data_IF_494841970252
#
_entry.id   IF_494841970252
#
_cell.length_a   1.000
_cell.length_b   1.000
_cell.length_c   1.000
_cell.angle_alpha   90.00
_cell.angle_beta   90.00
_cell.angle_gamma   90.00
#
_symmetry.space_group_name_H-M   'P 1'
#
loop_
_entity.id
_entity.type
_entity.pdbx_description
1 polymer ?
#
# COMPACT_ATOMS: atom_id res chain seq x y z
N UNK A 1 24.96 -26.64 38.50
CA UNK A 1 24.67 -25.97 39.56
C UNK A 1 25.39 -24.73 39.01
N UNK A 2 24.81 -23.64 38.94
CA UNK A 2 24.28 -22.73 39.29
C UNK A 2 23.01 -21.54 38.43
N UNK A 3 22.16 -21.32 38.91
CA UNK A 3 21.42 -20.27 38.54
C UNK A 3 21.93 -19.22 37.47
N UNK A 4 20.72 -18.70 36.84
CA UNK A 4 20.31 -17.18 37.18
C UNK A 4 19.39 -17.25 35.92
N UNK A 5 17.94 -17.69 36.49
CA UNK A 5 16.58 -16.69 36.12
C UNK A 5 16.64 -15.73 36.99
N UNK A 6 16.09 -14.89 35.36
CA UNK A 6 15.84 -13.52 35.88
C UNK A 6 14.81 -13.54 36.65
N UNK A 7 14.31 -13.05 38.09
CA UNK A 7 12.93 -12.56 38.28
C UNK A 7 12.35 -11.96 37.58
N UNK A 8 11.06 -12.80 36.86
CA UNK A 8 10.22 -12.01 35.98
C UNK A 8 9.38 -10.97 36.91
N UNK A 9 9.74 -9.57 37.01
CA UNK A 9 9.17 -8.09 37.01
C UNK A 9 8.03 -7.88 36.86
N UNK A 10 6.80 -9.09 37.71
CA UNK A 10 5.40 -9.03 37.37
C UNK A 10 4.81 -7.57 37.32
N UNK A 11 5.41 -6.54 37.63
CA UNK A 11 5.18 -5.26 37.91
C UNK A 11 5.53 -4.09 37.15
N UNK A 12 6.02 -4.04 35.64
CA UNK A 12 6.64 -3.28 34.98
C UNK A 12 6.19 -1.87 35.07
N UNK A 13 4.82 -1.47 35.45
CA UNK A 13 3.83 -0.38 35.68
C UNK A 13 3.58 0.00 37.23
N UNK A 14 4.00 0.89 37.93
CA UNK A 14 3.87 1.60 39.40
C UNK A 14 2.64 2.38 39.17
N UNK A 15 1.94 2.32 37.86
CA UNK A 15 0.44 2.42 38.22
C UNK A 15 -0.32 1.35 37.32
N UNK A 16 -1.44 1.11 37.24
CA UNK A 16 -2.19 0.07 37.07
C UNK A 16 -3.04 1.09 35.41
N UNK A 17 -2.91 0.27 34.30
CA UNK A 17 -3.55 1.10 33.10
C UNK A 17 -4.76 1.22 33.21
N UNK A 18 -5.55 2.67 32.85
CA UNK A 18 -6.60 2.81 32.80
C UNK A 18 -7.17 2.84 31.74
N UNK A 19 -6.45 3.24 30.25
CA UNK A 19 -6.87 3.48 29.05
C UNK A 19 -5.67 2.94 27.99
N UNK A 20 -6.29 2.58 26.66
CA UNK A 20 -4.96 2.49 26.04
C UNK A 20 -5.12 3.05 24.14
N UNK A 21 -4.45 3.42 23.81
CA UNK A 21 -4.68 4.19 22.54
C UNK A 21 -4.29 3.28 21.85
N UNK A 22 -5.09 3.00 20.36
CA UNK A 22 -5.01 2.09 19.60
C UNK A 22 -5.04 2.65 17.93
N UNK A 23 -3.68 3.09 17.69
CA UNK A 23 -3.63 3.75 15.93
C UNK A 23 -3.97 3.37 14.79
N UNK A 24 -4.97 2.44 14.73
CA UNK A 24 -5.58 1.46 13.75
C UNK A 24 -7.30 1.71 13.07
N UNK A 25 -7.44 1.85 12.56
CA UNK A 25 -9.11 2.14 11.83
C UNK A 25 -9.65 1.42 13.47
N UNK A 26 -10.39 2.11 13.48
CA UNK A 26 -12.31 1.27 13.92
C UNK A 26 -12.85 0.21 13.21
N UNK A 27 -12.07 -0.83 14.09
CA UNK A 27 -12.92 -2.36 13.04
C UNK A 27 -14.39 -2.02 12.60
N UNK A 28 -14.48 -2.46 11.57
CA UNK A 28 -16.13 -1.68 10.65
C UNK A 28 -17.06 -2.97 11.37
N UNK A 29 -16.41 -4.05 11.94
CA UNK A 29 -17.29 -4.87 12.99
C UNK A 29 -17.17 -4.54 13.89
N UNK A 30 -18.27 -5.33 14.95
CA UNK A 30 -18.35 -4.69 16.50
C UNK A 30 -17.55 -5.85 17.59
N UNK A 31 -16.96 -6.95 17.24
CA UNK A 31 -15.79 -7.37 17.09
C UNK A 31 -14.22 -7.19 17.04
N UNK A 32 -13.98 -6.19 17.87
CA UNK A 32 -12.80 -5.91 17.96
C UNK A 32 -11.77 -6.69 18.46
N UNK A 33 -10.60 -7.13 18.75
CA UNK A 33 -9.68 -8.54 19.38
C UNK A 33 -9.40 -7.79 20.81
N UNK A 34 -9.59 -6.54 20.96
CA UNK A 34 -9.58 -5.31 22.17
C UNK A 34 -10.73 -5.35 22.94
N UNK A 35 -11.63 -5.38 22.49
CA UNK A 35 -13.26 -5.80 23.01
C UNK A 35 -12.94 -6.73 24.53
N UNK A 36 -12.30 -7.88 24.11
CA UNK A 36 -12.10 -8.87 25.52
C UNK A 36 -11.21 -8.35 26.78
N UNK A 37 -10.09 -7.90 26.12
CA UNK A 37 -9.17 -6.87 26.84
C UNK A 37 -9.53 -5.84 27.76
N UNK A 38 -10.71 -4.84 26.72
CA UNK A 38 -11.71 -3.95 27.77
C UNK A 38 -12.59 -4.39 28.71
N UNK A 39 -13.14 -5.76 28.57
CA UNK A 39 -14.36 -5.85 29.68
C UNK A 39 -13.49 -7.09 30.73
N UNK A 40 -12.32 -7.58 30.01
CA UNK A 40 -11.65 -8.28 31.30
C UNK A 40 -10.47 -7.71 32.53
N UNK A 41 -10.60 -6.50 31.89
CA UNK A 41 -9.27 -5.82 32.70
C UNK A 41 -10.04 -4.26 32.85
N UNK A 42 -11.06 -3.85 32.88
CA UNK A 42 -11.82 -2.38 32.65
C UNK A 42 -11.09 -1.47 32.14
N UNK A 43 -10.49 -1.77 31.17
CA UNK A 43 -9.60 -0.74 30.49
C UNK A 43 -10.41 0.01 29.36
N UNK A 44 -10.41 1.42 29.25
CA UNK A 44 -10.69 2.27 28.51
C UNK A 44 -10.03 1.89 26.85
N UNK A 45 -10.63 1.72 25.71
CA UNK A 45 -9.57 1.33 24.37
C UNK A 45 -9.99 2.74 23.64
N UNK A 46 -9.18 3.40 23.01
CA UNK A 46 -9.55 4.10 22.17
C UNK A 46 -8.91 4.52 20.59
N UNK A 47 -9.54 3.94 19.67
CA UNK A 47 -9.42 4.21 18.62
C UNK A 47 -9.39 5.31 17.89
N UNK A 48 -7.43 5.68 17.10
CA UNK A 48 -7.07 7.30 16.69
C UNK A 48 -6.11 6.41 15.22
N UNK A 49 -7.07 7.39 14.29
CA UNK A 49 -5.96 6.68 12.74
C UNK A 49 -5.27 8.06 13.03
N UNK A 50 -3.94 7.38 12.95
CA UNK A 50 -2.98 8.47 12.82
C UNK A 50 -2.64 8.68 11.72
N UNK A 51 -2.97 7.70 10.47
CA UNK A 51 -2.83 7.72 9.15
C UNK A 51 -4.06 8.43 8.20
N UNK A 52 -4.10 9.56 7.79
CA UNK A 52 -5.09 9.68 6.62
C UNK A 52 -4.89 9.59 5.40
N UNK A 53 -6.09 8.97 4.76
CA UNK A 53 -5.66 8.43 2.97
C UNK A 53 -6.27 9.15 2.30
N UNK A 54 -5.57 10.88 1.64
CA UNK A 54 -6.52 12.02 1.45
C UNK A 54 -6.50 11.72 -0.19
N UNK A 55 -7.37 10.96 -1.20
CA UNK A 55 -7.59 10.94 -2.52
C UNK A 55 -7.10 12.66 -3.79
N UNK A 56 -5.71 12.28 -4.53
CA UNK A 56 -5.68 13.80 -5.01
C UNK A 56 -6.77 13.87 -5.65
N UNK A 57 -7.77 14.67 -5.82
CA UNK A 57 -8.58 15.29 -7.06
C UNK A 57 -7.93 15.14 -8.28
N UNK A 58 -8.90 15.01 -9.39
CA UNK A 58 -8.39 14.34 -11.03
C UNK A 58 -8.09 15.66 -11.30
N UNK A 59 -9.12 17.04 -10.31
CA UNK A 59 -8.11 18.33 -11.41
C UNK A 59 -6.46 18.66 -11.31
N UNK A 60 -6.10 18.35 -9.69
CA UNK A 60 -4.77 18.41 -9.81
C UNK A 60 -3.86 17.32 -10.52
N UNK A 61 -4.50 15.92 -10.34
CA UNK A 61 -3.17 14.83 -11.32
C UNK A 61 -3.57 15.62 -12.35
N UNK A 62 -4.55 16.37 -13.28
CA UNK A 62 -4.41 16.54 -14.55
C UNK A 62 -3.15 17.63 -14.75
N UNK A 63 -2.47 18.75 -13.53
CA UNK A 63 -1.86 19.93 -13.51
C UNK A 63 -0.14 19.25 -14.09
N UNK A 64 -0.56 17.61 -13.46
CA UNK A 64 1.25 16.70 -13.58
C UNK A 64 1.10 16.33 -15.00
N UNK A 65 -0.05 16.86 -15.85
CA UNK A 65 -0.10 16.07 -17.47
C UNK A 65 0.29 15.04 -17.67
N UNK A 66 0.14 14.15 -16.64
CA UNK A 66 0.66 12.30 -16.88
C UNK A 66 -0.44 12.00 -18.03
N UNK A 67 -0.36 11.77 -18.98
CA UNK A 67 -1.42 10.67 -20.11
C UNK A 67 -0.74 9.16 -19.71
N UNK A 68 -1.61 8.75 -18.88
CA UNK A 68 -1.85 7.35 -18.13
C UNK A 68 -2.04 6.15 -19.72
N UNK A 69 -2.25 6.82 -20.92
CA UNK A 69 -2.52 5.76 -22.06
C UNK A 69 -0.56 5.49 -22.77
N UNK A 70 -0.09 6.87 -22.48
CA UNK A 70 1.13 6.51 -23.19
C UNK A 70 2.05 5.58 -22.27
N UNK A 71 1.62 5.24 -20.85
CA UNK A 71 2.39 4.47 -20.49
C UNK A 71 1.99 2.47 -20.78
N UNK A 72 2.97 1.84 -20.47
CA UNK A 72 3.17 0.32 -21.00
C UNK A 72 2.96 -0.74 -19.68
N UNK A 73 2.76 0.17 -19.01
CA UNK A 73 3.14 -0.80 -17.64
C UNK A 73 2.91 0.58 -16.10
N UNK A 74 1.77 -0.35 -15.14
CA UNK A 74 1.67 0.46 -13.85
C UNK A 74 2.31 -0.90 -13.17
N UNK A 75 2.76 0.19 -11.55
CA UNK A 75 3.43 -0.67 -10.93
C UNK A 75 2.50 -0.19 -9.44
N UNK A 76 2.04 -1.47 -8.93
CA UNK A 76 0.96 -1.12 -7.77
C UNK A 76 2.24 -1.63 -6.75
N UNK A 77 2.17 -0.56 -5.59
CA UNK A 77 2.87 -1.44 -4.13
C UNK A 77 1.86 -1.15 -2.60
N UNK A 78 0.81 -0.89 -2.82
CA UNK A 78 -0.13 -0.79 -2.05
C UNK A 78 -1.62 -0.87 -2.53
N UNK A 79 -2.56 -1.50 -1.90
CA UNK A 79 -4.31 -1.38 -2.00
C UNK A 79 -4.65 0.05 -2.39
N UNK A 80 -4.58 0.90 -1.54
CA UNK A 80 -4.96 2.66 -2.09
C UNK A 80 -4.25 2.83 -2.91
N UNK A 81 -3.37 2.68 -3.16
CA UNK A 81 -2.49 2.78 -5.13
C UNK A 81 -3.73 2.60 -6.11
N UNK A 82 -4.08 1.08 -5.56
CA UNK A 82 -4.96 0.02 -6.77
C UNK A 82 -6.62 1.38 -6.61
N UNK A 83 -6.98 1.83 -5.69
CA UNK A 83 -8.10 2.24 -5.64
C UNK A 83 -8.09 3.58 -6.20
N UNK A 84 -7.14 4.59 -5.98
CA UNK A 84 -7.06 5.91 -6.16
C UNK A 84 -6.48 5.51 -7.58
N UNK A 85 -5.81 4.75 -8.10
CA UNK A 85 -5.60 5.00 -9.75
C UNK A 85 -6.67 4.83 -10.36
N UNK A 86 -7.73 3.42 -10.22
CA UNK A 86 -8.93 2.85 -11.06
C UNK A 86 -10.02 4.30 -10.86
N UNK A 87 -10.02 4.77 -9.46
CA UNK A 87 -10.74 6.05 -9.52
C UNK A 87 -10.69 7.23 -10.16
N UNK A 88 -9.20 7.69 -10.74
CA UNK A 88 -8.54 8.59 -11.28
C UNK A 88 -8.93 8.26 -12.90
N UNK A 89 -8.62 6.71 -13.45
CA UNK A 89 -9.09 6.36 -14.58
C UNK A 89 -10.54 6.51 -14.84
N UNK A 90 -11.23 6.22 -13.88
CA UNK A 90 -12.94 6.28 -14.17
C UNK A 90 -13.64 7.76 -14.22
N UNK A 91 -12.75 8.45 -13.22
CA UNK A 91 -13.06 9.99 -13.21
C UNK A 91 -12.51 11.04 -14.62
N UNK A 92 -11.72 10.29 -15.32
CA UNK A 92 -11.38 10.41 -16.52
C UNK A 92 -11.88 10.12 -17.85
N UNK A 93 -12.36 8.85 -17.28
CA UNK A 93 -13.21 7.95 -18.76
C UNK A 93 -12.56 7.43 -19.59
N UNK A 94 -11.24 7.19 -18.85
CA UNK A 94 -10.26 6.39 -19.36
C UNK A 94 -10.55 4.54 -19.51
N UNK A 95 -10.71 3.82 -20.26
CA UNK A 95 -10.57 2.63 -20.86
C UNK A 95 -9.13 2.00 -20.94
N UNK A 96 -8.70 1.42 -19.67
CA UNK A 96 -7.29 0.86 -19.73
C UNK A 96 -7.30 -0.36 -20.96
N UNK A 97 -6.33 -0.44 -21.74
CA UNK A 97 -6.22 -0.86 -22.70
C UNK A 97 -5.50 -2.76 -22.38
N UNK A 98 -6.58 -3.77 -23.21
CA UNK A 98 -5.86 -4.98 -22.57
C UNK A 98 -4.40 -5.66 -22.35
N UNK A 99 -3.27 -4.89 -23.41
CA UNK A 99 -2.00 -5.04 -23.30
C UNK A 99 -1.75 -4.35 -21.98
N UNK A 100 -1.94 -3.62 -21.13
CA UNK A 100 -1.38 -3.13 -20.52
C UNK A 100 -1.26 -4.22 -18.85
N UNK A 101 0.02 -4.13 -18.57
CA UNK A 101 0.87 -4.63 -17.88
C UNK A 101 0.39 -3.83 -16.50
N UNK A 102 0.43 -4.88 -15.49
CA UNK A 102 0.84 -4.78 -13.84
C UNK A 102 1.46 -5.51 -13.19
N UNK A 103 2.53 -4.72 -12.61
CA UNK A 103 3.25 -5.06 -11.77
C UNK A 103 2.45 -4.79 -9.94
N UNK A 104 2.48 -6.11 -9.08
CA UNK A 104 2.25 -5.88 -7.72
C UNK A 104 3.52 -6.27 -7.29
N UNK A 105 3.79 -5.81 -5.64
CA UNK A 105 4.40 -6.29 -5.06
C UNK A 105 4.58 -7.42 -4.20
N UNK A 106 2.86 -7.53 -4.23
CA UNK A 106 2.99 -8.53 -3.74
C UNK A 106 1.45 -9.38 -4.14
N UNK A 107 1.28 -11.06 -4.13
CA UNK A 107 0.50 -11.66 -3.98
C UNK A 107 -1.45 -10.72 -3.34
N UNK A 108 -0.99 -10.25 -2.26
CA UNK A 108 -2.15 -9.91 -1.77
C UNK A 108 -2.69 -8.41 -2.60
N UNK A 109 -1.63 -7.47 -3.11
CA UNK A 109 -2.00 -6.41 -3.86
C UNK A 109 -2.87 -6.56 -5.28
N UNK A 110 -2.12 -7.93 -5.88
CA UNK A 110 -2.32 -8.74 -7.25
C UNK A 110 -3.85 -9.52 -7.15
N UNK A 111 -4.32 -9.81 -5.86
CA UNK A 111 -5.84 -10.56 -5.93
C UNK A 111 -6.31 -9.20 -5.40
N UNK A 112 -6.20 -8.33 -4.97
CA UNK A 112 -6.87 -6.93 -4.76
C UNK A 112 -7.15 -6.09 -6.02
N UNK A 113 -6.38 -6.52 -6.77
CA UNK A 113 -6.67 -5.86 -8.34
C UNK A 113 -7.55 -6.09 -9.17
N UNK A 114 -7.82 -7.62 -9.12
CA UNK A 114 -8.55 -8.90 -9.67
C UNK A 114 -10.29 -8.15 -9.70
N UNK A 115 -10.15 -6.92 -8.78
CA UNK A 115 -11.80 -6.63 -8.26
C UNK A 115 -11.96 -5.58 -9.58
N UNK A 116 -10.66 -4.86 -9.84
CA UNK A 116 -11.08 -3.81 -10.97
C UNK A 116 -10.97 -4.04 -12.51
N UNK A 117 -9.81 -5.36 -12.38
CA UNK A 117 -9.38 -6.02 -13.96
C UNK A 117 -9.51 -7.45 -13.64
N UNK A 118 -10.25 -7.62 -15.04
CA UNK A 118 -10.31 -9.49 -15.56
C UNK A 118 -8.95 -10.06 -16.11
N UNK A 119 -8.06 -10.99 -15.24
CA UNK A 119 -7.31 -11.13 -15.37
C UNK A 119 -7.08 -12.03 -16.62
N UNK A 120 -8.16 -12.35 -17.52
CA UNK A 120 -8.05 -13.32 -18.16
C UNK A 120 -6.54 -12.69 -19.55
N UNK A 121 -7.26 -11.78 -19.88
CA UNK A 121 -6.57 -10.93 -20.89
C UNK A 121 -5.43 -9.97 -20.87
N UNK A 122 -5.14 -9.89 -19.62
CA UNK A 122 -3.97 -8.64 -19.09
C UNK A 122 -2.81 -9.93 -18.62
N UNK A 123 -1.71 -8.97 -18.70
CA UNK A 123 -0.23 -9.34 -17.69
C UNK A 123 -0.43 -8.89 -16.59
N UNK A 124 -0.30 -9.62 -15.48
CA UNK A 124 0.03 -9.57 -14.32
C UNK A 124 1.45 -10.28 -14.08
N UNK A 125 2.06 -9.47 -13.12
CA UNK A 125 3.39 -9.81 -12.66
C UNK A 125 2.92 -9.35 -11.36
N UNK A 126 3.71 -10.44 -10.48
CA UNK A 126 3.82 -10.32 -8.83
C UNK A 126 5.18 -10.89 -7.91
N UNK A 127 5.18 -9.75 -7.76
CA UNK A 127 6.61 -9.99 -6.61
C UNK A 127 6.35 -10.91 -5.39
N UNK A 128 7.05 -11.49 -4.45
CA UNK A 128 7.01 -12.36 -3.53
C UNK A 128 6.37 -11.48 -2.29
N UNK A 129 6.98 -10.35 -1.61
CA UNK A 129 6.82 -9.91 -0.63
C UNK A 129 7.93 -8.40 -0.64
N UNK A 130 9.07 -8.65 -0.92
CA UNK A 130 9.75 -7.41 -1.16
C UNK A 130 9.96 -6.35 -2.34
N UNK A 131 10.59 -5.74 -2.70
CA UNK A 131 10.41 -4.30 -2.99
C UNK A 131 11.83 -5.36 -4.24
N UNK A 132 12.22 -6.09 -3.92
CA UNK A 132 13.84 -6.41 -4.54
C UNK A 132 13.50 -7.62 -5.46
N UNK A 133 12.27 -8.32 -4.89
CA UNK A 133 11.68 -9.80 -5.88
C UNK A 133 10.94 -8.62 -6.88
N UNK A 134 10.35 -7.50 -6.86
CA UNK A 134 9.60 -7.04 -7.74
C UNK A 134 10.65 -6.35 -9.04
N UNK A 135 11.85 -5.83 -8.29
CA UNK A 135 12.97 -5.10 -9.30
C UNK A 135 13.62 -6.78 -10.35
N UNK A 136 13.54 -7.76 -9.88
CA UNK A 136 13.91 -8.58 -10.71
C UNK A 136 12.94 -9.01 -12.19
N UNK A 137 11.87 -8.92 -11.34
CA UNK A 137 10.78 -8.73 -12.59
C UNK A 137 10.74 -8.01 -13.20
N UNK A 138 10.92 -6.25 -13.39
CA UNK A 138 10.97 -5.68 -13.80
C UNK A 138 12.25 -5.35 -14.54
N UNK A 139 13.35 -6.17 -14.42
CA UNK A 139 14.19 -6.30 -14.98
C UNK A 139 14.33 -7.07 -16.20
N UNK A 140 13.56 -7.77 -16.48
CA UNK A 140 12.89 -8.58 -17.51
C UNK A 140 12.40 -7.80 -18.52
N UNK A 141 11.71 -6.40 -18.08
CA UNK A 141 10.58 -5.72 -18.83
C UNK A 141 11.25 -4.20 -18.93
N UNK A 142 12.76 -4.23 -19.45
CA UNK A 142 13.29 -3.12 -19.85
C UNK A 142 12.84 -1.57 -20.60
N UNK A 143 11.87 -2.33 -22.08
CA UNK A 143 11.68 -1.91 -22.97
C UNK A 143 10.08 -1.36 -22.90
N UNK A 144 9.54 -1.23 -21.44
CA UNK A 144 8.12 -0.54 -20.62
C UNK A 144 8.59 0.97 -20.24
N UNK A 145 7.32 1.38 -20.54
CA UNK A 145 7.49 2.46 -19.57
C UNK A 145 6.34 2.50 -19.33
N UNK A 146 6.92 2.96 -17.37
CA UNK A 146 6.74 2.43 -16.47
C UNK A 146 5.45 3.33 -15.47
N UNK A 147 4.31 3.92 -14.92
CA UNK A 147 3.79 4.29 -14.58
C UNK A 147 3.87 4.16 -13.03
N UNK A 148 4.46 4.85 -11.96
CA UNK A 148 3.81 4.57 -10.86
C UNK A 148 3.11 4.97 -9.70
N UNK A 149 1.84 5.10 -9.66
CA UNK A 149 1.09 5.68 -8.68
C UNK A 149 1.32 5.51 -7.25
N UNK A 150 2.05 6.61 -6.73
CA UNK A 150 1.97 5.97 -5.20
C UNK A 150 1.36 7.56 -4.36
N UNK A 151 1.87 7.52 -3.03
CA UNK A 151 1.64 8.68 -1.83
C UNK A 151 2.69 9.54 -2.17
N UNK A 152 2.47 10.88 -1.89
CA UNK A 152 3.38 12.16 -1.23
C UNK A 152 4.51 10.99 -0.50
N UNK A 153 4.23 10.60 0.42
CA UNK A 153 5.01 9.82 1.72
C UNK A 153 5.34 8.48 0.83
N UNK A 154 6.25 8.10 0.23
CA UNK A 154 6.94 6.77 -0.11
C UNK A 154 8.33 6.37 -0.31
N UNK A 155 8.48 5.24 -0.11
CA UNK A 155 9.79 4.90 -0.23
C UNK A 155 10.62 5.30 -1.04
N UNK A 156 11.84 5.31 -1.37
CA UNK A 156 12.97 5.74 -2.53
C UNK A 156 13.54 4.71 -3.18
N UNK A 157 13.48 3.48 -2.23
CA UNK A 157 14.38 2.39 -3.08
C UNK A 157 13.65 1.81 -4.67
N UNK A 158 12.35 1.65 -4.86
CA UNK A 158 11.80 1.57 -6.43
C UNK A 158 12.13 2.69 -7.05
N UNK A 159 11.93 3.89 -7.20
CA UNK A 159 12.48 5.31 -7.99
C UNK A 159 14.02 4.91 -7.90
N UNK A 160 14.84 4.75 -6.89
CA UNK A 160 15.90 4.60 -7.07
C UNK A 160 16.60 3.80 -8.07
N UNK A 161 16.03 2.46 -7.58
CA UNK A 161 16.66 1.23 -8.43
C UNK A 161 15.90 1.66 -9.89
N UNK A 162 15.26 2.13 -10.24
CA UNK A 162 14.56 2.25 -11.62
C UNK A 162 15.16 3.79 -12.26
N UNK A 163 15.95 4.35 -11.57
CA UNK A 163 17.05 5.21 -11.94
C UNK A 163 18.19 4.72 -12.01
N UNK A 164 18.61 4.12 -11.38
CA UNK A 164 20.00 3.21 -11.49
C UNK A 164 19.92 2.06 -12.72
N UNK A 165 18.78 1.41 -13.30
CA UNK A 165 19.00 0.92 -13.92
C UNK A 165 18.32 1.56 -15.34
N UNK A 166 18.39 2.84 -15.52
CA UNK A 166 18.03 3.63 -16.66
C UNK A 166 16.73 3.34 -17.29
N UNK A 167 15.57 2.88 -16.29
CA UNK A 167 14.20 2.57 -17.00
C UNK A 167 12.70 3.71 -16.88
N UNK A 168 12.78 3.84 -18.28
CA UNK A 168 11.82 4.61 -18.31
C UNK A 168 10.29 4.33 -17.19
N UNK A 169 10.37 5.74 -16.32
CA UNK A 169 9.10 5.44 -15.19
C UNK A 169 8.85 6.93 -14.89
N UNK A 170 7.41 7.38 -14.59
CA UNK A 170 6.88 8.52 -14.09
C UNK A 170 5.95 8.05 -13.03
N UNK A 171 6.78 9.18 -11.65
CA UNK A 171 6.08 9.11 -10.63
C UNK A 171 4.78 9.88 -10.68
N UNK A 172 3.73 9.48 -10.21
CA UNK A 172 2.25 10.13 -9.76
C UNK A 172 1.87 9.60 -8.56
N UNK A 173 1.59 10.95 -8.56
CA UNK A 173 1.37 11.12 -6.58
C UNK A 173 -0.20 11.34 -6.63
N UNK A 174 -0.96 10.15 -6.21
CA UNK A 174 -2.67 10.24 -6.55
C UNK A 174 -3.18 10.09 -4.91
N UNK A 175 -2.47 10.10 -3.97
CA UNK A 175 -2.98 10.06 -2.86
C UNK A 175 -2.10 10.34 -1.87
N UNK A 176 -2.42 11.38 -0.71
CA UNK A 176 -1.61 11.67 0.25
C UNK A 176 -1.75 11.16 1.34
N UNK A 177 -0.59 10.75 2.45
CA UNK A 177 -0.61 10.25 3.63
C UNK A 177 0.12 10.60 4.73
#
# INVERSE_FOLDING_TARGET
MAESAAPSDLNRHAKPIRSILVTQPKPATDVSPYSPLAEKYGIQVDFREFIDVQAVPYKEFRKDKINILEYTAVIFTSRNAVDHFFRICQEAKLEMPAEMKYFCISDQTANYLQKYIVLRKRKLFVGLRTAADLFDVIKKHKGEKFLYPCSDIRKDDLPEFMRANNLKFTEAVIYRT
#
